data_IF_840344222787
#
_entry.id   IF_840344222787
#
_cell.length_a   1.000
_cell.length_b   1.000
_cell.length_c   1.000
_cell.angle_alpha   90.00
_cell.angle_beta   90.00
_cell.angle_gamma   90.00
#
_symmetry.space_group_name_H-M   'P 1'
#
loop_
_entity.id
_entity.type
_entity.pdbx_description
1 polymer ?
#
# COMPACT_ATOMS: atom_id res chain seq x y z
N UNK A 1 -22.32 19.50 -9.68
CA UNK A 1 -21.69 19.01 -8.67
C UNK A 1 -22.16 17.40 -8.68
N UNK A 2 -20.71 16.60 -8.62
CA UNK A 2 -21.13 15.07 -8.78
C UNK A 2 -21.68 14.78 -7.51
N UNK A 3 -22.99 13.59 -8.12
CA UNK A 3 -23.47 13.34 -6.61
C UNK A 3 -22.99 11.88 -6.26
N UNK A 4 -22.58 11.15 -5.34
CA UNK A 4 -21.96 9.76 -4.91
C UNK A 4 -23.82 9.10 -4.72
N UNK A 5 -23.97 8.20 -5.40
CA UNK A 5 -25.06 7.61 -5.16
C UNK A 5 -25.10 6.19 -6.00
N UNK A 6 -26.07 5.09 -5.56
CA UNK A 6 -25.93 3.71 -6.29
C UNK A 6 -25.94 3.45 -7.45
N UNK A 7 -25.88 3.98 -8.57
CA UNK A 7 -25.70 4.47 -9.95
C UNK A 7 -24.53 4.71 -10.33
N UNK A 8 -23.66 5.49 -9.89
CA UNK A 8 -22.38 6.01 -9.84
C UNK A 8 -21.47 4.79 -9.50
N UNK A 9 -21.91 4.25 -8.56
CA UNK A 9 -21.22 2.95 -8.07
C UNK A 9 -21.26 1.90 -9.12
N UNK A 10 -21.86 1.31 -9.51
CA UNK A 10 -22.08 0.52 -10.66
C UNK A 10 -21.48 0.66 -12.02
N UNK A 11 -21.25 2.55 -12.07
CA UNK A 11 -20.14 2.68 -13.72
C UNK A 11 -18.14 2.23 -13.09
N UNK A 12 -18.24 2.38 -11.66
CA UNK A 12 -17.17 1.96 -11.33
C UNK A 12 -16.61 0.29 -11.30
N UNK A 13 -17.85 -0.17 -10.43
CA UNK A 13 -18.15 -1.44 -10.00
C UNK A 13 -18.88 -2.31 -11.60
N UNK A 14 -18.08 -2.58 -12.21
CA UNK A 14 -18.18 -3.53 -13.24
C UNK A 14 -18.19 -5.19 -12.83
N UNK A 15 -19.49 -6.10 -13.57
CA UNK A 15 -19.47 -7.80 -13.64
C UNK A 15 -18.02 -7.89 -14.29
N UNK A 16 -17.18 -8.49 -13.33
CA UNK A 16 -16.12 -9.67 -13.81
C UNK A 16 -16.46 -10.40 -14.98
N UNK A 17 -15.45 -10.46 -16.30
CA UNK A 17 -15.10 -11.77 -16.56
C UNK A 17 -15.46 -12.81 -16.25
N UNK A 18 -16.25 -13.75 -16.63
CA UNK A 18 -16.50 -14.89 -16.23
C UNK A 18 -14.97 -15.81 -16.48
N UNK A 19 -14.07 -15.77 -17.27
CA UNK A 19 -12.06 -16.20 -17.19
C UNK A 19 -11.41 -15.00 -16.83
N UNK A 20 -11.81 -13.96 -15.84
CA UNK A 20 -11.08 -13.35 -15.13
C UNK A 20 -9.77 -14.07 -14.79
N UNK A 21 -8.40 -13.53 -14.59
CA UNK A 21 -7.32 -14.20 -14.07
C UNK A 21 -7.16 -13.39 -12.52
N UNK A 22 -6.39 -13.83 -11.64
CA UNK A 22 -5.19 -13.32 -11.31
C UNK A 22 -4.05 -12.15 -11.52
N UNK A 23 -4.06 -10.97 -11.25
CA UNK A 23 -3.78 -9.40 -12.07
C UNK A 23 -4.59 -8.82 -12.83
N UNK A 24 -5.65 -9.49 -13.39
CA UNK A 24 -6.76 -8.51 -14.15
C UNK A 24 -7.55 -7.55 -13.48
N UNK A 25 -7.22 -7.29 -11.96
CA UNK A 25 -8.17 -6.21 -11.15
C UNK A 25 -7.05 -5.91 -10.23
N UNK A 26 -5.54 -5.97 -10.75
CA UNK A 26 -4.67 -5.16 -10.26
C UNK A 26 -3.86 -5.50 -9.04
N UNK A 27 -2.91 -5.20 -8.82
CA UNK A 27 -1.82 -5.15 -7.70
C UNK A 27 -1.49 -3.70 -6.66
N UNK A 28 -1.80 -3.85 -5.40
CA UNK A 28 -1.55 -3.10 -4.77
C UNK A 28 -0.14 -2.99 -3.97
N UNK A 29 0.73 -1.83 -3.78
CA UNK A 29 1.77 -1.80 -3.29
C UNK A 29 0.67 -1.04 -1.75
N UNK A 30 1.08 -1.45 -0.85
CA UNK A 30 1.07 -0.43 0.93
C UNK A 30 2.40 -0.26 1.05
N UNK A 31 2.35 0.82 1.21
CA UNK A 31 3.85 1.21 2.23
C UNK A 31 3.53 1.79 3.34
N UNK A 32 3.90 1.62 4.33
CA UNK A 32 3.24 2.15 5.85
C UNK A 32 3.73 1.07 7.22
N UNK A 33 3.49 2.07 8.32
CA UNK A 33 3.82 1.41 9.64
C UNK A 33 4.95 1.78 10.14
N UNK A 34 4.93 1.50 11.35
CA UNK A 34 6.62 1.68 12.24
C UNK A 34 6.36 0.70 13.35
N UNK A 35 7.76 1.35 13.94
CA UNK A 35 7.81 0.70 15.87
C UNK A 35 6.36 0.54 16.33
N UNK A 36 5.52 1.64 16.42
CA UNK A 36 4.50 1.91 16.88
C UNK A 36 3.17 1.49 16.32
N UNK A 37 3.19 1.59 15.03
CA UNK A 37 1.81 1.48 14.18
C UNK A 37 1.81 0.27 12.81
N UNK A 38 1.68 -0.80 13.67
CA UNK A 38 1.03 -2.29 12.64
C UNK A 38 0.10 -2.08 11.83
N UNK A 39 -1.49 -1.63 12.60
CA UNK A 39 -2.61 -1.64 11.93
C UNK A 39 -2.89 -0.57 10.83
N UNK A 40 -2.76 0.44 11.11
CA UNK A 40 -2.78 1.16 9.85
C UNK A 40 -2.68 0.74 8.27
N UNK A 41 -1.23 -0.03 7.96
CA UNK A 41 -0.93 -0.59 6.75
C UNK A 41 -1.88 -1.53 6.82
N UNK A 42 -2.12 -2.83 7.52
CA UNK A 42 -3.21 -4.04 7.25
C UNK A 42 -4.65 -3.71 7.17
N UNK A 43 -5.09 -2.48 7.77
CA UNK A 43 -6.54 -1.89 7.63
C UNK A 43 -6.46 -1.40 5.90
N UNK A 44 -5.29 -0.82 5.41
CA UNK A 44 -5.73 -0.26 4.31
C UNK A 44 -5.81 -1.69 3.32
N UNK A 45 -4.81 -2.41 3.51
CA UNK A 45 -4.63 -4.12 3.02
C UNK A 45 -5.78 -5.01 2.68
N UNK A 46 -6.22 -4.91 4.20
CA UNK A 46 -8.23 -5.49 3.82
C UNK A 46 -9.04 -4.83 3.27
N UNK A 47 -8.93 -3.60 3.44
CA UNK A 47 -10.15 -2.63 3.23
C UNK A 47 -9.45 -3.04 1.00
N UNK A 48 -8.68 -2.75 0.83
CA UNK A 48 -8.23 -3.03 -1.04
C UNK A 48 -9.03 -4.77 -1.48
N UNK A 49 -8.81 -5.66 -0.25
CA UNK A 49 -9.28 -6.85 -0.92
C UNK A 49 -10.71 -6.53 -0.85
N UNK A 50 -11.17 -6.24 0.58
CA UNK A 50 -13.18 -5.97 0.00
C UNK A 50 -13.20 -5.07 -0.78
N UNK A 51 -12.16 -4.27 -1.83
CA UNK A 51 -12.31 -3.21 -2.89
C UNK A 51 -12.43 -4.54 -4.23
N UNK A 52 -11.99 -5.42 -4.13
CA UNK A 52 -11.64 -6.68 -5.12
C UNK A 52 -10.53 -6.13 -5.80
N UNK A 53 -8.97 -6.06 -4.99
CA UNK A 53 -7.87 -6.13 -5.60
C UNK A 53 -7.27 -7.53 -5.79
N UNK A 54 -6.96 -7.80 -6.70
CA UNK A 54 -6.67 -9.63 -6.67
C UNK A 54 -5.56 -9.77 -5.32
N UNK A 55 -4.42 -9.09 -5.60
CA UNK A 55 -3.62 -8.88 -5.03
C UNK A 55 -2.93 -7.18 -4.22
N UNK A 56 -2.56 -8.05 -2.95
CA UNK A 56 -1.99 -6.80 -1.80
C UNK A 56 -0.63 -7.24 -1.52
N UNK A 57 0.22 -6.35 -1.76
CA UNK A 57 1.64 -6.40 -1.22
C UNK A 57 1.77 -5.35 0.04
N UNK A 58 2.01 -5.94 1.24
CA UNK A 58 2.13 -4.75 2.67
C UNK A 58 3.63 -4.52 2.80
N UNK A 59 4.77 -3.46 2.61
CA UNK A 59 5.73 -3.72 3.01
C UNK A 59 5.91 -2.53 4.11
N UNK A 60 6.60 -3.18 5.13
CA UNK A 60 6.66 -2.49 6.38
C UNK A 60 7.88 -2.47 6.83
N UNK A 61 8.09 -1.78 8.28
CA UNK A 61 9.16 -1.97 8.77
C UNK A 61 8.75 -3.73 9.96
N UNK A 62 9.75 -4.46 10.02
CA UNK A 62 9.94 -5.61 10.04
C UNK A 62 9.42 -6.19 11.05
N UNK A 63 9.11 -5.94 12.12
CA UNK A 63 8.34 -5.83 13.08
C UNK A 63 6.71 -5.74 13.05
N UNK A 64 6.80 -4.86 11.99
CA UNK A 64 4.89 -4.56 12.06
C UNK A 64 4.86 -5.56 10.57
N UNK A 65 5.74 -6.01 9.57
CA UNK A 65 5.24 -6.99 8.62
C UNK A 65 5.17 -8.13 9.06
N UNK A 66 5.81 -8.76 9.84
CA UNK A 66 5.93 -9.66 10.81
C UNK A 66 4.28 -9.99 11.34
N UNK A 67 4.07 -8.64 12.16
CA UNK A 67 2.59 -8.71 12.80
C UNK A 67 1.68 -8.69 11.83
N UNK A 68 1.63 -8.15 10.70
CA UNK A 68 0.66 -8.07 9.10
C UNK A 68 0.32 -9.63 9.09
N UNK A 69 1.38 -10.12 8.95
CA UNK A 69 1.64 -11.69 8.16
C UNK A 69 0.77 -12.32 8.84
N UNK A 70 0.51 -12.68 10.39
CA UNK A 70 0.03 -13.38 11.38
C UNK A 70 -2.05 -12.42 11.13
N UNK A 71 -2.36 -11.86 10.60
CA UNK A 71 -3.90 -11.22 10.47
C UNK A 71 -4.05 -12.16 9.46
N UNK A 72 -4.16 -12.50 8.32
CA UNK A 72 -4.64 -13.30 7.27
C UNK A 72 -3.81 -14.12 6.36
N UNK A 73 -3.65 -15.72 5.87
CA UNK A 73 -2.98 -15.95 5.11
C UNK A 73 -2.77 -15.52 3.23
N UNK A 74 -3.88 -14.50 3.27
CA UNK A 74 -4.18 -13.80 1.84
C UNK A 74 -2.86 -12.97 1.87
N UNK A 75 -2.48 -12.10 3.31
CA UNK A 75 -1.86 -10.81 2.55
C UNK A 75 -0.34 -11.37 2.60
N UNK A 76 0.33 -10.75 1.28
CA UNK A 76 2.02 -10.78 1.32
C UNK A 76 2.28 -9.64 2.01
N UNK A 77 3.15 -9.66 2.97
CA UNK A 77 3.96 -9.09 3.86
C UNK A 77 5.49 -9.18 3.46
N UNK A 78 5.95 -7.79 3.46
CA UNK A 78 7.55 -7.91 2.91
C UNK A 78 8.04 -7.07 4.17
N UNK A 79 8.90 -7.83 4.98
CA UNK A 79 9.35 -6.62 5.89
C UNK A 79 10.78 -6.17 5.86
N UNK A 80 11.04 -5.21 6.23
CA UNK A 80 11.83 -3.69 5.75
C UNK A 80 12.95 -3.71 6.72
N UNK A 81 14.18 -4.32 6.70
CA UNK A 81 14.43 -4.00 8.28
C UNK A 81 14.67 -3.19 8.81
N UNK A 82 14.57 -3.01 10.33
CA UNK A 82 14.27 -1.71 11.21
C UNK A 82 13.07 -1.46 11.31
N UNK A 83 13.24 -0.46 12.47
CA UNK A 83 11.64 0.17 12.50
C UNK A 83 10.93 1.18 12.20
N UNK A 84 11.56 1.92 10.93
CA UNK A 84 10.80 2.94 10.15
C UNK A 84 11.35 3.18 9.10
N UNK A 85 10.54 3.38 8.21
CA UNK A 85 10.95 3.27 6.95
C UNK A 85 11.97 5.01 6.59
N UNK A 86 12.86 4.20 5.94
CA UNK A 86 14.30 5.23 5.28
C UNK A 86 14.92 5.59 3.98
N UNK A 87 15.60 6.13 3.60
CA UNK A 87 16.10 6.36 2.14
C UNK A 87 17.08 5.01 1.71
N UNK A 88 17.35 4.08 2.81
CA UNK A 88 18.01 2.72 2.30
C UNK A 88 17.03 1.88 2.11
N UNK A 89 15.55 1.65 2.30
CA UNK A 89 15.10 0.98 2.13
C UNK A 89 14.01 1.02 0.40
N UNK A 90 13.90 2.93 -0.10
CA UNK A 90 13.82 3.11 -1.03
C UNK A 90 14.36 2.18 -2.68
N UNK A 91 15.31 1.86 -2.52
CA UNK A 91 15.57 0.65 -4.11
C UNK A 91 15.18 -0.39 -3.72
N UNK A 92 14.39 -0.85 -2.36
CA UNK A 92 13.50 -2.54 -2.43
C UNK A 92 12.37 -2.20 -2.62
N UNK A 93 11.76 -0.86 -2.41
CA UNK A 93 11.31 -0.55 -2.50
C UNK A 93 10.18 0.08 -4.36
N UNK A 94 11.18 -0.15 -4.58
CA UNK A 94 11.59 0.66 -6.29
C UNK A 94 10.89 -1.01 -6.96
N UNK A 95 11.71 -1.67 -6.47
CA UNK A 95 12.06 -3.00 -6.74
C UNK A 95 10.67 -4.10 -6.46
N UNK A 96 10.26 -3.65 -5.24
CA UNK A 96 8.64 -4.24 -5.28
C UNK A 96 7.60 -3.52 -5.96
N UNK A 97 7.92 -2.03 -6.46
CA UNK A 97 6.70 -1.41 -7.29
C UNK A 97 6.78 -2.02 -8.48
N UNK A 98 7.55 -2.59 -9.14
CA UNK A 98 7.56 -3.53 -10.46
C UNK A 98 6.52 -4.04 -10.65
N UNK A 99 5.76 -3.90 -11.83
CA UNK A 99 4.42 -4.69 -12.19
C UNK A 99 2.97 -4.42 -11.40
N UNK A 100 3.19 -3.33 -10.24
CA UNK A 100 2.54 -3.03 -9.34
C UNK A 100 1.32 -2.42 -10.46
N UNK A 101 0.18 -2.14 -9.86
CA UNK A 101 -0.88 -0.72 -10.54
C UNK A 101 -1.06 -0.30 -9.79
N UNK A 102 -0.49 0.23 -8.72
CA UNK A 102 -0.63 1.34 -7.48
C UNK A 102 -0.38 1.39 -6.79
N UNK A 103 0.32 2.38 -5.62
CA UNK A 103 0.42 2.21 -4.10
C UNK A 103 -0.36 3.59 -3.42
N UNK A 104 -0.05 2.98 -1.90
CA UNK A 104 -0.74 3.50 -0.83
C UNK A 104 0.80 4.06 -0.16
N UNK A 105 0.58 4.99 0.08
CA UNK A 105 1.95 5.39 0.94
C UNK A 105 1.23 6.30 2.34
N UNK A 106 1.63 5.68 3.66
CA UNK A 106 2.14 6.76 4.46
C UNK A 106 0.85 6.77 6.38
N UNK A 107 0.47 5.23 5.94
CA UNK A 107 -0.08 5.26 7.10
C UNK A 107 1.10 4.70 8.12
N UNK A 108 0.73 5.24 9.16
CA UNK A 108 1.43 5.10 10.47
C UNK A 108 3.04 5.19 10.58
N UNK A 109 3.58 5.81 9.18
CA UNK A 109 5.21 5.81 9.03
C UNK A 109 5.65 6.42 10.11
N UNK A 110 5.29 7.45 10.77
CA UNK A 110 5.88 8.40 11.86
C UNK A 110 6.47 9.99 10.18
N UNK A 111 7.02 11.06 11.64
CA UNK A 111 7.43 12.05 11.03
C UNK A 111 8.63 12.47 10.83
N UNK A 112 9.45 10.97 11.12
CA UNK A 112 11.06 11.44 11.00
C UNK A 112 11.67 12.19 10.14
N UNK A 113 12.36 12.79 9.89
CA UNK A 113 13.06 13.64 8.75
C UNK A 113 13.61 12.36 8.03
N UNK A 114 13.76 11.24 8.51
CA UNK A 114 14.47 10.65 6.96
C UNK A 114 13.45 9.50 6.26
N UNK A 115 12.45 9.27 7.12
CA UNK A 115 11.52 8.91 6.90
C UNK A 115 10.03 9.53 5.66
N UNK A 116 10.17 11.22 5.92
CA UNK A 116 10.14 11.75 4.83
C UNK A 116 10.78 11.78 3.41
N UNK A 117 12.14 11.74 3.77
CA UNK A 117 12.69 11.59 2.67
C UNK A 117 12.97 10.33 1.69
N UNK A 118 12.48 9.32 2.57
CA UNK A 118 12.17 8.06 1.80
C UNK A 118 11.26 8.47 0.72
N UNK A 119 9.66 8.61 1.25
CA UNK A 119 9.14 9.31 0.82
C UNK A 119 8.94 9.71 -0.25
N UNK A 120 9.56 10.88 -0.23
CA UNK A 120 9.77 11.84 -1.47
C UNK A 120 10.17 11.51 -2.39
N UNK A 121 11.42 10.01 -1.98
CA UNK A 121 12.22 9.72 -3.24
C UNK A 121 11.29 8.82 -3.81
N UNK A 122 11.29 7.83 -2.82
CA UNK A 122 10.08 6.59 -3.37
C UNK A 122 8.73 7.26 -4.40
N UNK A 123 8.23 8.54 -4.02
CA UNK A 123 7.15 9.10 -5.08
C UNK A 123 8.12 9.17 -6.34
N UNK A 124 8.88 10.21 -6.09
CA UNK A 124 9.71 10.74 -7.37
C UNK A 124 10.07 9.81 -8.16
N UNK A 125 10.54 9.09 -7.44
CA UNK A 125 11.06 7.64 -8.57
C UNK A 125 10.16 6.23 -9.13
N UNK A 126 8.87 6.21 -8.32
CA UNK A 126 8.49 5.01 -8.91
C UNK A 126 7.56 5.15 -9.89
N UNK A 127 6.87 6.01 -10.50
CA UNK A 127 6.13 6.59 -11.76
C UNK A 127 4.69 5.60 -11.31
N UNK A 128 4.51 5.12 -10.34
CA UNK A 128 3.46 4.78 -10.00
C UNK A 128 2.16 5.40 -9.78
N UNK A 129 1.37 5.22 -10.03
CA UNK A 129 -0.21 6.21 -9.55
C UNK A 129 -0.25 5.95 -7.97
N UNK A 130 -0.09 6.82 -7.05
CA UNK A 130 -0.07 6.91 -5.71
C UNK A 130 -1.11 7.50 -4.84
N UNK A 131 -1.83 6.68 -3.95
CA UNK A 131 -2.44 7.72 -2.71
C UNK A 131 -0.99 7.86 -1.54
N UNK A 132 -1.35 8.59 -1.74
CA UNK A 132 -0.41 9.33 -0.26
C UNK A 132 -1.61 10.22 1.24
N UNK A 133 -1.27 9.61 2.01
CA UNK A 133 -2.37 9.46 2.93
C UNK A 133 -1.50 9.92 4.86
N UNK A 134 -2.19 10.10 5.31
CA UNK A 134 -1.64 10.35 6.98
C UNK A 134 -0.49 10.83 7.30
N UNK A 135 0.67 10.18 7.59
CA UNK A 135 1.82 11.08 7.99
C UNK A 135 2.62 11.13 6.38
N UNK A 136 2.37 10.78 5.10
CA UNK A 136 3.45 10.84 3.83
C UNK A 136 2.66 12.26 3.66
N UNK A 137 1.90 13.04 3.72
CA UNK A 137 1.27 14.23 3.60
C UNK A 137 1.83 15.48 4.21
N UNK A 138 3.53 15.46 5.10
CA UNK A 138 3.90 15.73 5.78
C UNK A 138 5.19 16.03 5.32
N UNK A 139 5.69 15.01 3.64
CA UNK A 139 6.62 14.82 3.41
C UNK A 139 7.57 16.21 3.11
#
# INVERSE_FOLDING_TARGET
MLVVNKNLLKTIYKKRDDWARKYNFGSLLVIGGSRVYSGSPAFNALAAYRAGVDLVTVAAPERTANIIASFSPDLITYPLRGDFLTRKHVPELLKLSHKKTACVIGGGLGREKETMLAVLEFIEKSGLPCVIDADAIHA
#
